data_IF_891309529539
#
_entry.id   IF_891309529539
#
_cell.length_a   1.000
_cell.length_b   1.000
_cell.length_c   1.000
_cell.angle_alpha   90.00
_cell.angle_beta   90.00
_cell.angle_gamma   90.00
#
_symmetry.space_group_name_H-M   'P 1'
#
loop_
_entity.id
_entity.type
_entity.pdbx_description
1 polymer ?
#
# COMPACT_ATOMS: atom_id res chain seq x y z
N UNK A 1 7.55 3.44 -8.54
CA UNK A 1 6.86 2.04 -8.24
C UNK A 1 5.24 2.91 -7.79
N UNK A 2 4.43 1.29 -8.15
CA UNK A 2 3.17 1.61 -8.47
C UNK A 2 2.56 1.09 -6.65
N UNK A 3 1.97 1.94 -6.47
CA UNK A 3 1.80 1.89 -4.88
C UNK A 3 2.51 2.32 -3.65
N UNK A 4 3.26 3.69 -3.89
CA UNK A 4 3.88 4.60 -2.78
C UNK A 4 3.26 5.33 -3.25
N UNK A 5 2.70 6.04 -1.88
CA UNK A 5 2.31 7.24 -1.60
C UNK A 5 3.30 8.43 -0.77
N UNK A 6 2.71 9.60 -0.63
CA UNK A 6 3.25 11.07 0.10
C UNK A 6 2.46 10.90 1.69
N UNK A 7 1.09 10.47 1.16
CA UNK A 7 0.86 10.52 2.93
C UNK A 7 -0.42 9.06 3.15
N UNK A 8 -0.52 9.25 4.50
CA UNK A 8 -1.16 7.58 5.04
C UNK A 8 -2.46 7.44 4.75
N UNK A 9 -3.35 8.42 4.26
CA UNK A 9 -4.73 8.81 4.10
C UNK A 9 -4.62 8.04 2.28
N UNK A 10 -3.77 8.77 1.62
CA UNK A 10 -3.55 8.14 0.39
C UNK A 10 -3.51 6.31 0.13
N UNK A 11 -2.38 5.92 0.96
CA UNK A 11 -2.22 4.63 1.00
C UNK A 11 -2.99 3.69 1.80
N UNK A 12 -3.36 4.39 2.60
CA UNK A 12 -4.93 3.57 3.31
C UNK A 12 -6.02 3.73 2.56
N UNK A 13 -6.42 4.59 1.64
CA UNK A 13 -7.43 4.62 0.44
C UNK A 13 -7.47 3.68 -0.24
N UNK A 14 -5.82 3.45 -0.83
CA UNK A 14 -5.29 2.78 -2.02
C UNK A 14 -5.22 1.06 -1.43
N UNK A 15 -5.40 0.86 0.11
CA UNK A 15 -5.47 -0.27 0.51
C UNK A 15 -7.23 -0.82 0.35
N UNK A 16 -8.08 -0.16 0.92
CA UNK A 16 -9.38 -0.56 0.84
C UNK A 16 -9.99 -0.73 -1.04
N UNK A 17 -8.73 0.17 -1.86
CA UNK A 17 -9.44 -0.43 -3.79
C UNK A 17 -8.97 -1.74 -3.86
N UNK A 18 -7.40 -1.85 -2.99
CA UNK A 18 -6.63 -3.16 -3.37
C UNK A 18 -7.88 -4.47 -2.47
N UNK A 19 -8.18 -4.13 -1.42
CA UNK A 19 -8.59 -4.79 -1.16
C UNK A 19 -7.72 -5.85 0.21
N UNK A 20 -6.82 -4.98 0.39
CA UNK A 20 -5.97 -5.26 1.65
C UNK A 20 -6.04 -4.79 2.67
N UNK A 21 -5.33 -5.10 3.97
CA UNK A 21 -5.65 -4.24 4.95
C UNK A 21 -3.74 -3.73 5.43
N UNK A 22 -4.38 -2.44 5.92
CA UNK A 22 -3.35 -1.50 6.30
C UNK A 22 -2.46 -0.68 5.43
N UNK A 23 -1.10 -0.19 6.21
CA UNK A 23 -0.39 0.31 5.30
C UNK A 23 1.11 0.35 5.65
N UNK A 24 2.15 0.02 5.41
CA UNK A 24 3.04 0.59 5.97
C UNK A 24 4.29 1.24 5.14
N UNK A 25 5.04 1.77 6.13
CA UNK A 25 6.14 3.37 5.87
C UNK A 25 7.29 2.12 5.00
N UNK A 26 7.81 2.73 3.77
CA UNK A 26 8.97 2.21 3.10
C UNK A 26 10.18 3.81 3.05
N UNK A 27 10.63 3.68 3.82
CA UNK A 27 11.72 4.78 4.24
C UNK A 27 11.12 6.43 4.44
N UNK A 28 10.49 6.82 3.39
CA UNK A 28 9.70 8.53 3.23
C UNK A 28 8.52 8.09 2.78
N UNK A 29 8.20 7.18 2.34
CA UNK A 29 7.05 6.89 1.61
C UNK A 29 5.54 5.69 2.81
N UNK A 30 4.27 6.27 1.71
CA UNK A 30 3.46 5.03 2.18
C UNK A 30 3.65 4.24 1.32
N UNK A 31 3.19 2.95 2.05
CA UNK A 31 2.45 1.68 0.97
C UNK A 31 0.70 0.94 1.47
N UNK A 32 0.49 0.72 0.58
CA UNK A 32 -0.54 -0.16 1.45
C UNK A 32 -0.38 -1.55 1.79
N UNK A 33 -1.41 -2.31 1.81
CA UNK A 33 -1.30 -2.79 2.45
C UNK A 33 -0.30 -3.34 3.92
N UNK A 34 0.33 -4.37 4.48
CA UNK A 34 0.28 -4.73 5.79
C UNK A 34 2.06 -4.85 5.51
N UNK A 35 2.53 -5.42 4.50
CA UNK A 35 3.45 -5.42 3.68
C UNK A 35 3.92 -5.76 2.42
N UNK A 36 5.08 -5.01 1.77
CA UNK A 36 5.29 -5.54 0.20
C UNK A 36 5.09 -6.41 -0.27
N UNK A 37 5.00 -8.05 0.21
CA UNK A 37 4.85 -9.04 -0.12
C UNK A 37 3.65 -9.17 -0.02
N UNK A 38 2.27 -8.60 0.40
CA UNK A 38 0.76 -8.39 0.50
C UNK A 38 1.04 -7.49 -0.89
N UNK A 39 1.04 -6.60 -0.70
CA UNK A 39 1.53 -5.76 -1.95
C UNK A 39 1.39 -6.16 -2.99
N UNK A 40 2.71 -7.07 -3.71
CA UNK A 40 3.01 -7.78 -4.45
C UNK A 40 2.08 -8.38 -4.85
N UNK A 41 0.90 -9.21 -4.19
CA UNK A 41 0.20 -10.22 -4.54
C UNK A 41 -1.21 -9.09 -5.11
N UNK A 42 -1.48 -8.10 -4.54
CA UNK A 42 -2.93 -7.25 -4.88
C UNK A 42 -2.56 -6.79 -5.78
N UNK A 43 -1.23 -6.38 -6.48
CA UNK A 43 -1.11 -5.51 -7.52
C UNK A 43 -0.81 -6.04 -8.57
N UNK A 44 -0.78 -7.71 -8.73
CA UNK A 44 -0.64 -8.48 -9.64
C UNK A 44 -2.07 -9.78 -9.88
N UNK A 45 -3.55 -9.00 -9.22
CA UNK A 45 -4.52 -9.12 -9.16
C UNK A 45 -5.32 -7.91 -10.79
#
# INVERSE_FOLDING_TARGET
MRGTFLSEEDAENRSLELGCEGIHKNQDKWMPCKNEKELHIYLRK
#
